data_IF_584439964164
#
_entry.id   IF_584439964164
#
_cell.length_a   1.000
_cell.length_b   1.000
_cell.length_c   1.000
_cell.angle_alpha   90.00
_cell.angle_beta   90.00
_cell.angle_gamma   90.00
#
_symmetry.space_group_name_H-M   'P 1'
#
loop_
_entity.id
_entity.type
_entity.pdbx_description
1 polymer ?
#
# COMPACT_ATOMS: atom_id res chain seq x y z
N UNK A 1 -29.40 -0.25 10.51
CA UNK A 1 -29.60 0.53 8.96
C UNK A 1 -30.20 1.83 8.91
N UNK A 2 -29.60 2.77 8.39
CA UNK A 2 -30.12 3.75 8.28
C UNK A 2 -31.17 3.83 7.57
N UNK A 3 -32.64 4.67 8.64
CA UNK A 3 -33.82 4.39 8.22
C UNK A 3 -35.20 5.62 8.71
N UNK A 4 -36.17 5.90 8.29
CA UNK A 4 -36.72 6.88 8.85
C UNK A 4 -36.52 6.87 10.78
N UNK A 5 -36.75 5.74 11.51
CA UNK A 5 -36.36 5.72 12.46
C UNK A 5 -35.45 6.78 13.24
N UNK A 6 -34.52 6.02 12.36
CA UNK A 6 -33.30 6.83 12.74
C UNK A 6 -33.01 8.24 12.50
N UNK A 7 -33.81 8.59 11.28
CA UNK A 7 -33.87 9.99 11.29
C UNK A 7 -34.62 10.66 12.08
N UNK A 8 -35.84 10.02 12.53
CA UNK A 8 -36.54 10.45 13.58
C UNK A 8 -36.11 10.36 15.15
N UNK A 9 -35.06 9.90 15.21
CA UNK A 9 -34.32 9.91 16.90
C UNK A 9 -33.18 10.59 16.72
N UNK A 10 -32.83 11.06 15.61
CA UNK A 10 -32.04 12.14 15.45
C UNK A 10 -32.70 14.00 15.34
N UNK A 11 -34.02 13.26 14.73
CA UNK A 11 -34.82 15.07 15.30
C UNK A 11 -35.62 15.20 16.58
N UNK A 12 -35.66 13.98 17.39
CA UNK A 12 -36.39 13.89 18.49
C UNK A 12 -34.86 14.15 19.87
N UNK A 13 -34.25 14.15 19.41
CA UNK A 13 -32.47 14.60 20.26
C UNK A 13 -32.90 16.09 21.22
N UNK A 14 -32.66 16.16 22.19
CA UNK A 14 -32.32 17.77 22.97
C UNK A 14 -31.07 18.66 21.55
N UNK A 15 -32.04 19.88 21.67
CA UNK A 15 -31.48 20.76 20.54
C UNK A 15 -30.09 21.90 21.28
N UNK A 16 -29.62 21.00 22.51
CA UNK A 16 -28.72 21.67 22.58
C UNK A 16 -27.11 20.43 22.61
N UNK A 17 -27.92 19.35 21.60
CA UNK A 17 -27.05 17.99 21.29
C UNK A 17 -26.01 18.79 19.94
N UNK A 18 -26.83 19.79 19.44
CA UNK A 18 -26.31 20.07 17.95
C UNK A 18 -25.71 21.43 18.28
N UNK A 19 -25.88 21.77 19.28
CA UNK A 19 -25.05 23.40 19.59
C UNK A 19 -23.65 23.12 19.38
N UNK A 20 -23.20 22.04 19.96
CA UNK A 20 -21.86 22.15 19.87
C UNK A 20 -21.16 20.76 19.46
N UNK A 21 -19.60 20.14 18.98
CA UNK A 21 -19.34 19.27 18.05
C UNK A 21 -18.99 18.31 19.07
N UNK A 22 -18.65 18.73 20.88
CA UNK A 22 -18.45 17.38 21.81
C UNK A 22 -19.43 17.00 21.78
N UNK A 23 -20.30 17.63 22.18
CA UNK A 23 -21.87 16.56 22.66
C UNK A 23 -22.53 15.90 21.25
N UNK A 24 -22.33 16.54 20.07
CA UNK A 24 -22.69 15.85 19.01
C UNK A 24 -22.38 14.37 18.84
N UNK A 25 -20.58 14.46 18.80
CA UNK A 25 -19.81 13.53 18.44
C UNK A 25 -20.29 12.22 19.90
N UNK A 26 -20.04 12.96 20.82
CA UNK A 26 -20.66 11.91 22.34
C UNK A 26 -22.07 11.26 21.42
N UNK A 27 -23.02 11.63 21.22
CA UNK A 27 -24.27 11.28 20.88
C UNK A 27 -24.28 10.47 19.78
N UNK A 28 -24.01 10.68 18.42
CA UNK A 28 -22.90 10.16 16.95
C UNK A 28 -21.92 9.95 16.77
N UNK A 29 -21.25 9.10 17.50
CA UNK A 29 -20.15 8.50 17.46
C UNK A 29 -19.45 8.49 15.76
N UNK A 30 -20.52 7.95 14.82
CA UNK A 30 -20.12 8.49 13.36
C UNK A 30 -20.71 7.07 12.86
N UNK A 31 -20.47 6.85 11.32
CA UNK A 31 -21.18 5.59 10.59
C UNK A 31 -20.17 4.68 10.39
N UNK A 32 -20.23 3.54 10.77
CA UNK A 32 -19.95 2.21 10.44
C UNK A 32 -20.89 1.38 9.28
N UNK A 33 -19.72 0.96 8.77
CA UNK A 33 -20.09 -0.01 7.37
C UNK A 33 -19.42 -1.27 7.63
N UNK A 34 -20.59 -2.14 8.42
CA UNK A 34 -20.63 -3.57 8.59
C UNK A 34 -20.92 -4.75 7.63
N UNK A 35 -19.85 -5.75 6.83
CA UNK A 35 -20.77 -6.78 6.22
C UNK A 35 -21.77 -6.98 7.34
N UNK A 36 -23.09 -7.51 6.59
CA UNK A 36 -24.65 -8.47 7.16
C UNK A 36 -24.11 -9.29 7.13
N UNK A 37 -23.55 -10.36 6.86
CA UNK A 37 -23.23 -11.60 5.81
C UNK A 37 -21.66 -11.92 5.48
N UNK A 38 -21.64 -12.65 6.06
CA UNK A 38 -20.18 -13.45 5.40
C UNK A 38 -20.21 -14.89 5.45
N UNK A 39 -21.36 -15.35 4.71
CA UNK A 39 -22.06 -16.76 4.57
C UNK A 39 -20.97 -17.69 4.28
N UNK A 40 -19.83 -17.44 3.68
CA UNK A 40 -18.81 -18.87 2.79
C UNK A 40 -17.28 -18.21 3.57
N UNK A 41 -16.84 -18.85 3.76
CA UNK A 41 -15.21 -19.14 4.38
C UNK A 41 -14.66 -19.13 3.40
N UNK A 42 -14.04 -17.57 2.64
CA UNK A 42 -13.09 -17.64 1.48
C UNK A 42 -13.94 -16.61 0.56
N UNK A 43 -14.92 -16.02 0.87
CA UNK A 43 -16.04 -15.45 0.17
C UNK A 43 -15.67 -13.70 0.69
N UNK A 44 -14.88 -13.05 1.40
CA UNK A 44 -14.55 -11.79 1.61
C UNK A 44 -14.42 -10.90 0.53
N UNK A 45 -14.69 -9.77 0.96
CA UNK A 45 -14.51 -8.19 -0.12
C UNK A 45 -13.43 -7.25 0.81
N UNK A 46 -12.52 -6.48 0.29
CA UNK A 46 -12.09 -5.18 0.47
C UNK A 46 -12.56 -4.21 -0.15
N UNK A 47 -13.70 -3.52 0.22
CA UNK A 47 -14.12 -2.18 -0.07
C UNK A 47 -13.47 -0.58 -0.04
N UNK A 48 -13.18 0.05 -0.87
CA UNK A 48 -12.67 1.31 -0.50
C UNK A 48 -13.50 2.63 -0.43
N UNK A 49 -13.92 3.03 0.72
CA UNK A 49 -15.24 4.32 0.85
C UNK A 49 -14.05 5.01 0.24
N UNK A 50 -14.62 5.86 -0.40
CA UNK A 50 -13.79 7.78 -0.62
C UNK A 50 -14.90 8.22 0.25
N UNK A 51 -14.59 9.07 1.14
CA UNK A 51 -15.12 9.72 2.31
C UNK A 51 -14.60 11.01 2.06
N UNK A 52 -13.53 11.62 1.45
CA UNK A 52 -13.30 12.82 1.83
C UNK A 52 -13.56 13.69 0.41
N UNK A 53 -14.49 13.30 -0.01
CA UNK A 53 -15.15 14.41 -1.09
C UNK A 53 -16.34 15.03 -0.66
N UNK A 54 -16.66 15.92 -1.19
CA UNK A 54 -17.69 17.38 -0.53
C UNK A 54 -19.47 16.43 -0.83
N UNK A 55 -19.35 15.31 -2.20
CA UNK A 55 -20.57 14.48 -1.92
C UNK A 55 -20.45 13.37 -0.83
N UNK A 56 -19.76 12.92 0.00
CA UNK A 56 -19.86 12.50 1.32
C UNK A 56 -20.89 13.14 2.02
N UNK A 57 -21.82 12.96 2.32
CA UNK A 57 -22.06 13.36 3.56
C UNK A 57 -23.89 12.57 4.30
N UNK A 58 -23.85 12.83 5.86
CA UNK A 58 -25.31 12.44 5.93
C UNK A 58 -26.22 13.60 5.63
N UNK A 59 -27.26 12.84 5.32
CA UNK A 59 -28.51 14.34 5.03
C UNK A 59 -29.54 13.27 5.34
N UNK A 60 -29.94 14.38 6.25
CA UNK A 60 -31.33 13.97 6.77
C UNK A 60 -32.56 15.62 5.89
N UNK A 61 -33.14 14.68 5.75
CA UNK A 61 -34.95 14.80 4.61
C UNK A 61 -35.65 15.06 5.84
N UNK A 62 -35.95 16.08 6.15
CA UNK A 62 -37.66 16.31 7.14
C UNK A 62 -38.39 17.29 6.79
N UNK A 63 -39.67 17.43 7.17
CA UNK A 63 -40.51 18.53 6.35
C UNK A 63 -41.18 18.69 5.49
N UNK A 64 -40.91 16.84 4.91
CA UNK A 64 -40.99 16.78 2.98
C UNK A 64 -40.00 17.38 1.87
N UNK A 65 -39.39 18.46 2.53
CA UNK A 65 -38.59 19.11 1.56
C UNK A 65 -37.31 20.09 1.84
N UNK A 66 -37.10 19.93 3.51
CA UNK A 66 -36.19 20.38 4.12
C UNK A 66 -34.91 19.50 4.24
N UNK A 67 -33.97 19.85 4.27
CA UNK A 67 -32.96 19.16 4.40
C UNK A 67 -31.85 20.04 5.12
N UNK A 68 -31.53 18.68 6.36
CA UNK A 68 -29.73 19.63 6.81
C UNK A 68 -28.31 18.07 6.77
N UNK A 69 -27.52 18.96 6.56
CA UNK A 69 -26.14 18.28 5.83
C UNK A 69 -25.71 18.37 7.44
N UNK A 70 -24.93 17.18 7.16
CA UNK A 70 -23.90 17.19 8.00
C UNK A 70 -22.58 16.76 7.30
N UNK A 71 -21.53 17.05 7.33
CA UNK A 71 -20.88 17.05 5.98
C UNK A 71 -19.51 15.94 6.24
N UNK A 72 -19.03 14.94 5.68
CA UNK A 72 -17.96 14.12 6.01
C UNK A 72 -16.67 14.58 5.03
N UNK A 73 -15.50 14.89 5.97
CA UNK A 73 -14.63 15.93 5.20
C UNK A 73 -13.32 15.38 5.40
N UNK A 74 -12.02 16.22 4.85
CA UNK A 74 -11.52 16.10 5.71
C UNK A 74 -10.81 16.21 7.20
N UNK A 75 -11.72 17.03 7.60
CA UNK A 75 -11.51 17.16 8.98
C UNK A 75 -12.27 15.86 9.70
N UNK A 76 -13.02 15.62 9.07
CA UNK A 76 -13.54 13.86 9.81
C UNK A 76 -12.31 12.98 9.41
N UNK A 77 -12.21 12.42 11.18
CA UNK A 77 -11.60 11.03 11.30
C UNK A 77 -12.49 10.23 10.92
N UNK A 78 -11.38 9.29 10.47
CA UNK A 78 -11.53 7.90 9.12
C UNK A 78 -10.64 7.04 9.94
N UNK A 79 -11.49 5.21 10.53
CA UNK A 79 -10.70 4.53 11.03
C UNK A 79 -11.32 3.34 9.99
N UNK A 80 -10.22 2.96 9.63
CA UNK A 80 -10.37 1.23 9.28
C UNK A 80 -9.79 0.05 10.04
N UNK A 81 -10.84 -0.65 10.02
CA UNK A 81 -10.77 -1.90 10.65
C UNK A 81 -10.89 -3.31 9.78
N UNK A 82 -10.00 -4.28 9.80
CA UNK A 82 -9.37 -5.36 8.78
C UNK A 82 -9.73 -6.67 9.87
N UNK A 83 -9.99 -7.22 9.74
CA UNK A 83 -10.23 -9.11 10.18
C UNK A 83 -9.93 -9.48 9.09
N UNK A 84 -8.42 -10.21 8.96
CA UNK A 84 -7.98 -10.81 8.11
C UNK A 84 -7.70 -12.65 8.26
N UNK A 85 -8.72 -13.72 8.02
CA UNK A 85 -7.85 -14.82 8.29
C UNK A 85 -6.95 -15.32 7.06
N UNK A 86 -5.57 -15.21 7.50
CA UNK A 86 -4.63 -15.75 6.15
C UNK A 86 -4.36 -16.93 5.77
N UNK A 87 -4.50 -17.24 4.60
CA UNK A 87 -4.50 -18.99 4.15
C UNK A 87 -3.60 -19.70 4.92
N UNK A 88 -3.16 -20.40 4.71
CA UNK A 88 -2.12 -21.40 5.24
C UNK A 88 -0.65 -21.10 4.40
N UNK A 89 -1.01 -21.14 3.26
CA UNK A 89 0.19 -20.36 2.47
C UNK A 89 0.40 -19.07 3.14
N UNK A 90 -0.27 -18.35 3.16
CA UNK A 90 0.25 -16.69 3.63
C UNK A 90 0.71 -16.93 4.91
N UNK A 91 0.15 -18.16 5.78
CA UNK A 91 0.72 -17.94 7.11
C UNK A 91 1.65 -18.23 7.60
N UNK A 92 2.40 -19.59 6.57
CA UNK A 92 3.39 -19.67 6.28
C UNK A 92 4.73 -18.77 5.57
N UNK A 93 3.93 -17.72 4.76
CA UNK A 93 4.91 -17.14 4.46
C UNK A 93 5.58 -16.45 5.45
N UNK A 94 4.46 -15.34 6.28
CA UNK A 94 4.49 -15.02 7.64
C UNK A 94 5.89 -15.38 8.63
N UNK A 95 6.09 -16.53 8.45
CA UNK A 95 6.37 -17.29 9.57
C UNK A 95 7.65 -17.98 8.84
N UNK A 96 8.33 -17.58 8.06
CA UNK A 96 9.23 -18.09 7.26
C UNK A 96 10.13 -16.48 6.73
N UNK A 97 11.64 -17.34 6.32
CA UNK A 97 12.81 -16.71 5.95
C UNK A 97 12.78 -17.12 4.43
N UNK A 98 12.07 -18.46 4.36
CA UNK A 98 12.60 -19.09 2.98
C UNK A 98 11.82 -17.84 1.68
N UNK A 99 12.48 -18.27 0.70
CA UNK A 99 12.01 -18.06 -0.81
C UNK A 99 10.87 -18.41 -1.71
N UNK A 100 9.94 -17.99 -1.88
CA UNK A 100 8.80 -18.49 -2.09
C UNK A 100 8.90 -18.55 -4.28
N UNK A 101 7.73 -19.43 -4.63
CA UNK A 101 7.39 -18.97 -5.66
C UNK A 101 6.51 -17.88 -6.29
N UNK A 102 5.77 -18.07 -4.93
CA UNK A 102 4.51 -16.79 -5.63
C UNK A 102 4.50 -16.25 -3.52
N UNK A 103 4.26 -14.67 -4.10
CA UNK A 103 4.26 -13.83 -2.96
C UNK A 103 2.97 -13.02 -3.84
N UNK A 104 2.60 -12.18 -2.51
CA UNK A 104 0.96 -11.52 -2.33
C UNK A 104 1.50 -10.35 -1.86
N UNK A 105 1.01 -9.46 -2.13
CA UNK A 105 0.88 -7.92 -1.83
C UNK A 105 -0.63 -7.41 -1.62
N UNK A 106 -1.01 -6.50 -0.61
CA UNK A 106 -2.49 -6.26 -0.48
C UNK A 106 -2.54 -4.64 0.25
N UNK A 107 -3.41 -3.58 -0.27
CA UNK A 107 -3.56 -2.92 0.37
C UNK A 107 -4.16 -2.79 1.45
N UNK A 108 -4.28 -1.35 2.43
CA UNK A 108 -5.22 -1.14 3.45
C UNK A 108 -4.89 -2.27 4.98
N UNK A 109 -3.96 -2.29 5.04
CA UNK A 109 -3.39 -2.93 6.14
C UNK A 109 -3.35 -4.22 5.86
N UNK A 110 -2.84 -4.77 4.54
CA UNK A 110 -2.57 -6.35 3.91
C UNK A 110 -1.37 -6.28 4.32
N UNK A 111 -0.48 -7.40 3.55
CA UNK A 111 0.39 -7.57 3.22
C UNK A 111 1.78 -6.93 2.60
N UNK A 112 3.00 -6.75 2.80
CA UNK A 112 3.90 -5.93 1.36
C UNK A 112 4.97 -7.53 1.63
N UNK A 113 5.55 -7.18 0.50
CA UNK A 113 6.84 -7.93 0.04
C UNK A 113 8.08 -7.77 0.24
N UNK A 114 8.86 -8.85 1.10
CA UNK A 114 9.75 -8.41 1.92
C UNK A 114 11.61 -9.17 0.46
N UNK A 115 12.05 -8.29 -0.35
CA UNK A 115 12.91 -8.45 -1.45
C UNK A 115 14.42 -8.26 -0.63
N UNK A 116 14.79 -9.57 -0.66
CA UNK A 116 16.23 -9.92 -0.93
C UNK A 116 17.23 -9.80 -1.64
N UNK A 117 18.13 -8.88 -2.25
CA UNK A 117 18.67 -8.91 -3.56
C UNK A 117 20.46 -9.65 -3.81
N UNK A 118 20.62 -10.65 -3.15
CA UNK A 118 21.61 -11.50 -3.07
C UNK A 118 22.79 -11.35 -4.46
N UNK A 119 23.78 -10.63 -3.95
CA UNK A 119 24.57 -10.23 -4.48
C UNK A 119 24.97 -8.90 -4.97
N UNK A 120 24.03 -7.85 -4.59
CA UNK A 120 23.78 -6.60 -4.69
C UNK A 120 24.70 -6.14 -3.84
N UNK A 121 25.53 -6.49 -2.65
CA UNK A 121 26.54 -6.33 -2.07
C UNK A 121 28.29 -6.14 -2.36
N UNK A 122 27.93 -7.38 -3.92
CA UNK A 122 29.12 -7.22 -4.51
C UNK A 122 29.45 -6.00 -5.05
N UNK A 123 28.34 -5.36 -5.63
CA UNK A 123 27.99 -3.96 -6.10
C UNK A 123 28.75 -3.14 -5.65
N UNK A 124 28.03 -2.90 -4.24
CA UNK A 124 28.26 -1.95 -3.14
C UNK A 124 29.31 -2.14 -3.12
N UNK A 125 30.23 -3.11 -2.52
CA UNK A 125 31.83 -3.24 -2.38
C UNK A 125 32.68 -2.82 -3.68
N UNK A 126 32.51 -2.58 -4.86
CA UNK A 126 32.96 -1.90 -5.78
C UNK A 126 33.59 -0.22 -5.45
N UNK A 127 33.08 0.47 -4.41
CA UNK A 127 33.09 1.15 -4.23
C UNK A 127 33.52 2.73 -4.49
N UNK A 128 34.32 3.67 -4.65
CA UNK A 128 34.45 4.74 -4.84
C UNK A 128 34.93 5.30 -6.23
N UNK A 129 35.57 4.20 -7.05
CA UNK A 129 35.76 4.29 -8.67
C UNK A 129 34.46 3.52 -9.57
N UNK A 130 33.14 3.45 -8.91
CA UNK A 130 31.97 3.25 -9.83
C UNK A 130 30.74 4.42 -10.00
N UNK A 131 30.53 4.28 -10.91
CA UNK A 131 29.17 5.16 -11.45
C UNK A 131 28.04 4.63 -11.77
N UNK A 132 27.55 4.25 -11.06
CA UNK A 132 25.87 3.52 -11.75
C UNK A 132 25.07 4.65 -12.43
N UNK A 133 25.19 3.80 -13.86
CA UNK A 133 24.36 4.39 -14.79
C UNK A 133 22.62 4.15 -15.02
N UNK A 134 22.37 2.77 -14.62
CA UNK A 134 21.26 2.17 -14.53
C UNK A 134 21.15 1.22 -13.82
N UNK A 135 20.12 0.92 -12.97
CA UNK A 135 19.70 0.11 -11.65
C UNK A 135 18.86 -0.20 -11.65
N UNK A 136 18.05 -1.03 -12.37
CA UNK A 136 16.22 -1.63 -11.90
C UNK A 136 16.29 -2.57 -11.32
N UNK A 137 15.10 -2.82 -11.21
CA UNK A 137 14.26 -4.17 -10.67
C UNK A 137 12.78 -4.25 -11.02
N UNK A 138 12.80 -5.73 -11.64
CA UNK A 138 11.31 -5.80 -12.75
C UNK A 138 10.65 -6.98 -11.70
N UNK A 139 9.35 -6.77 -11.50
CA UNK A 139 8.32 -7.66 -10.71
C UNK A 139 7.30 -8.18 -11.72
N UNK A 140 6.99 -9.47 -11.73
CA UNK A 140 5.70 -9.63 -12.73
C UNK A 140 4.68 -10.29 -11.83
N UNK A 141 3.59 -9.97 -12.03
CA UNK A 141 2.07 -10.45 -12.09
C UNK A 141 1.81 -11.84 -12.38
N UNK A 142 1.45 -12.52 -11.52
CA UNK A 142 0.68 -13.83 -11.98
C UNK A 142 -0.46 -13.29 -12.54
N UNK A 143 -0.48 -13.62 -14.14
CA UNK A 143 -1.71 -12.84 -14.89
C UNK A 143 -3.30 -14.04 -15.12
N UNK A 144 -2.66 -14.92 -14.39
CA UNK A 144 -3.99 -15.96 -13.93
C UNK A 144 -4.98 -15.22 -12.80
N UNK A 145 -3.90 -14.65 -12.05
CA UNK A 145 -4.86 -14.12 -10.81
C UNK A 145 -5.52 -12.91 -10.87
N UNK A 146 -5.21 -12.04 -12.22
CA UNK A 146 -5.84 -11.16 -12.52
C UNK A 146 -7.33 -11.25 -13.59
N UNK A 147 -8.36 -10.33 -12.69
CA UNK A 147 -9.54 -10.92 -13.28
C UNK A 147 -10.11 -9.20 -13.47
N UNK A 148 -11.39 -9.21 -13.54
CA UNK A 148 -12.25 -8.44 -13.88
C UNK A 148 -12.90 -7.41 -12.13
N UNK A 149 -12.74 -8.53 -11.23
CA UNK A 149 -13.11 -8.61 -9.93
C UNK A 149 -11.45 -7.94 -8.84
N UNK A 150 -10.51 -8.71 -9.46
CA UNK A 150 -9.33 -8.65 -9.03
C UNK A 150 -8.46 -7.76 -10.02
N UNK A 151 -8.74 -6.60 -9.93
CA UNK A 151 -7.94 -6.15 -11.00
C UNK A 151 -6.25 -6.00 -10.82
N UNK A 152 -5.36 -5.37 -11.77
CA UNK A 152 -3.76 -5.26 -11.11
C UNK A 152 -3.90 -3.82 -10.55
N UNK A 153 -2.65 -3.53 -9.50
CA UNK A 153 -2.86 -2.23 -8.61
C UNK A 153 -1.69 -1.59 -9.66
N UNK A 154 -2.61 -0.46 -9.34
CA UNK A 154 -2.14 0.46 -10.78
C UNK A 154 -0.61 1.05 -10.65
N UNK A 155 -0.49 1.05 -9.32
CA UNK A 155 0.81 1.35 -8.97
C UNK A 155 1.79 0.27 -7.85
N UNK A 156 2.68 0.81 -7.25
CA UNK A 156 3.51 -0.05 -6.40
C UNK A 156 4.80 0.81 -5.96
N UNK A 157 5.03 0.51 -4.79
CA UNK A 157 6.16 1.35 -4.21
C UNK A 157 7.05 0.20 -3.72
N UNK A 158 8.63 0.71 -4.24
CA UNK A 158 9.77 -0.06 -3.92
C UNK A 158 10.30 0.82 -2.60
N UNK A 159 10.21 0.59 -1.18
CA UNK A 159 11.20 1.38 -0.42
C UNK A 159 11.59 0.77 0.45
N UNK A 160 12.46 0.89 1.41
CA UNK A 160 13.35 0.32 2.36
C UNK A 160 12.84 -0.07 3.99
N UNK A 161 13.52 -0.58 4.71
CA UNK A 161 13.02 -0.66 6.31
C UNK A 161 13.73 0.54 6.84
N UNK A 162 12.92 0.97 7.78
CA UNK A 162 13.21 1.89 8.63
C UNK A 162 14.15 1.50 9.43
N UNK A 163 15.51 1.66 9.79
CA UNK A 163 15.93 0.52 10.43
C UNK A 163 16.32 1.40 12.26
N UNK A 164 15.13 2.31 12.45
CA UNK A 164 14.74 2.76 13.33
C UNK A 164 14.05 2.39 14.14
N UNK A 165 12.93 2.32 13.03
CA UNK A 165 11.36 1.28 13.70
C UNK A 165 11.35 0.55 12.57
N UNK A 166 11.51 -0.45 12.49
CA UNK A 166 11.47 -1.87 11.74
C UNK A 166 9.61 -2.03 11.51
N UNK A 167 8.75 -1.18 11.63
CA UNK A 167 6.82 -1.30 11.37
C UNK A 167 7.19 -0.23 10.35
N UNK A 168 7.99 0.65 10.14
CA UNK A 168 7.63 1.56 9.37
C UNK A 168 8.82 1.25 8.13
N UNK A 169 8.21 1.81 6.58
CA UNK A 169 9.45 1.87 5.61
C UNK A 169 9.22 3.36 5.12
N UNK A 170 10.87 3.34 4.86
CA UNK A 170 11.69 4.82 4.01
C UNK A 170 11.22 5.04 2.71
N UNK A 171 11.03 5.67 1.84
CA UNK A 171 10.91 5.94 0.57
C UNK A 171 12.58 6.18 0.38
N UNK A 172 12.90 5.66 -1.15
CA UNK A 172 14.48 5.43 -1.65
C UNK A 172 14.66 7.25 -2.49
N UNK A 173 15.31 7.73 -2.28
CA UNK A 173 15.59 8.84 -2.32
C UNK A 173 15.21 9.39 -3.90
N UNK A 174 15.43 7.36 -4.96
CA UNK A 174 14.68 7.44 -6.33
C UNK A 174 13.15 8.16 -6.60
N UNK A 175 12.13 7.12 -5.40
CA UNK A 175 10.93 7.93 -5.49
C UNK A 175 10.50 9.11 -4.86
N UNK A 176 11.45 9.80 -4.16
CA UNK A 176 11.18 11.51 -3.97
C UNK A 176 11.94 12.79 -4.65
N UNK A 177 12.76 12.38 -5.88
CA UNK A 177 13.97 13.19 -6.85
C UNK A 177 13.96 12.89 -7.88
N UNK A 178 13.19 11.97 -8.49
CA UNK A 178 13.26 11.53 -10.28
C UNK A 178 11.92 11.20 -10.58
N UNK A 179 11.90 11.51 -11.65
CA UNK A 179 11.09 10.94 -12.38
C UNK A 179 10.73 9.76 -13.31
N UNK A 180 11.88 9.14 -13.16
CA UNK A 180 11.87 7.53 -14.05
C UNK A 180 12.27 6.72 -12.97
N UNK A 181 11.68 6.82 -11.57
CA UNK A 181 11.73 5.93 -10.42
C UNK A 181 10.72 4.51 -11.55
N UNK A 182 9.39 5.19 -11.88
CA UNK A 182 8.63 3.79 -12.16
C UNK A 182 7.88 3.77 -11.12
N UNK A 183 7.06 1.86 -11.08
CA UNK A 183 6.20 1.70 -10.01
C UNK A 183 5.16 1.51 -10.60
N UNK A 184 4.27 2.60 -11.55
CA UNK A 184 3.38 2.28 -12.46
C UNK A 184 2.98 0.67 -13.38
N UNK A 185 2.10 -0.01 -12.94
CA UNK A 185 1.34 -0.98 -13.81
C UNK A 185 1.65 -1.38 -15.52
N UNK A 186 2.50 -1.88 -15.94
CA UNK A 186 2.76 -2.15 -17.25
C UNK A 186 2.33 -3.19 -17.73
N UNK A 187 1.21 -2.70 -19.06
CA UNK A 187 0.86 -3.99 -19.15
C UNK A 187 1.79 -5.00 -20.41
N UNK A 188 2.93 -4.31 -21.18
CA UNK A 188 3.68 -5.26 -21.85
C UNK A 188 4.38 -6.12 -21.20
N UNK A 189 5.00 -5.93 -20.17
CA UNK A 189 6.12 -6.66 -19.09
C UNK A 189 5.03 -7.45 -18.74
N UNK A 190 3.98 -7.21 -17.78
CA UNK A 190 2.64 -7.90 -17.20
C UNK A 190 2.80 -7.65 -15.61
N UNK A 191 3.61 -5.89 -15.21
CA UNK A 191 3.93 -5.94 -14.39
C UNK A 191 4.66 -4.86 -13.67
N UNK A 192 5.62 -4.43 -12.77
CA UNK A 192 6.19 -3.31 -12.52
C UNK A 192 7.70 -3.32 -12.89
N UNK A 193 8.52 -2.00 -13.35
CA UNK A 193 9.60 -1.63 -13.42
C UNK A 193 9.42 -0.57 -12.10
N UNK A 194 10.94 -0.58 -11.49
CA UNK A 194 11.67 0.38 -10.72
C UNK A 194 13.03 0.38 -10.65
N UNK A 195 13.69 2.31 -10.91
CA UNK A 195 14.52 2.18 -11.25
C UNK A 195 15.22 3.06 -9.50
N UNK A 196 16.10 2.44 -9.18
CA UNK A 196 16.90 2.51 -7.72
C UNK A 196 18.14 3.16 -8.14
N UNK A 197 18.43 3.93 -9.27
CA UNK A 197 20.34 4.42 -9.36
C UNK A 197 20.67 5.23 -8.35
N UNK A 198 19.98 6.07 -7.85
CA UNK A 198 20.81 6.99 -6.90
C UNK A 198 20.92 6.64 -5.50
N UNK A 199 19.75 5.92 -5.15
CA UNK A 199 20.31 4.82 -4.12
C UNK A 199 21.18 3.68 -4.08
N UNK A 200 21.48 3.15 -5.15
CA UNK A 200 22.57 2.12 -5.28
C UNK A 200 23.83 3.14 -5.57
N UNK A 201 23.86 4.01 -6.10
CA UNK A 201 25.09 5.47 -5.89
C UNK A 201 25.37 5.74 -4.53
N UNK A 202 24.44 5.89 -3.57
CA UNK A 202 24.32 6.62 -2.50
C UNK A 202 24.78 5.33 -1.64
N UNK A 203 24.22 4.28 -1.48
CA UNK A 203 25.13 3.26 -1.13
C UNK A 203 26.80 2.53 -1.38
N UNK A 204 26.85 2.93 -2.57
CA UNK A 204 28.34 2.45 -3.09
C UNK A 204 29.25 3.88 -2.40
N UNK A 205 28.86 5.02 -2.41
CA UNK A 205 29.37 6.37 -1.99
C UNK A 205 29.84 5.98 0.00
N UNK A 206 28.53 5.53 0.50
CA UNK A 206 28.90 5.20 1.66
C UNK A 206 29.30 4.04 2.92
N UNK A 207 29.47 3.05 1.76
CA UNK A 207 30.47 2.06 1.74
C UNK A 207 31.96 2.18 1.52
N UNK A 208 32.41 3.30 0.63
CA UNK A 208 33.73 3.36 0.53
C UNK A 208 34.16 4.34 1.61
N UNK A 209 33.22 5.42 2.02
CA UNK A 209 33.69 6.46 3.36
C UNK A 209 33.39 5.78 4.53
N UNK A 210 33.15 4.40 4.44
CA UNK A 210 32.69 4.01 6.11
C UNK A 210 33.11 2.29 6.06
N UNK A 211 33.42 1.69 4.82
CA UNK A 211 33.71 0.20 5.24
C UNK A 211 32.18 -0.74 5.14
N UNK A 212 30.92 0.03 5.51
CA UNK A 212 29.90 -0.54 6.11
C UNK A 212 28.62 -0.58 4.98
N UNK A 213 27.90 -2.09 4.75
CA UNK A 213 27.42 -1.95 4.05
C UNK A 213 25.58 -1.89 4.46
N UNK A 214 25.06 -0.60 4.26
CA UNK A 214 23.87 -0.41 4.80
C UNK A 214 23.02 -0.70 4.14
N UNK A 215 22.71 -1.93 2.95
CA UNK A 215 21.26 -2.09 2.11
C UNK A 215 20.56 -3.56 3.42
N UNK A 216 19.50 -2.96 3.40
CA UNK A 216 18.68 -3.69 4.40
C UNK A 216 17.51 -4.38 3.62
N UNK A 217 18.04 -5.06 2.31
CA UNK A 217 16.18 -5.20 1.03
C UNK A 217 15.61 -4.03 0.93
N UNK A 218 14.46 -4.26 0.42
CA UNK A 218 13.30 -3.72 0.09
C UNK A 218 12.19 -4.34 0.19
N UNK A 219 11.03 -3.59 0.46
CA UNK A 219 10.05 -3.77 0.52
C UNK A 219 9.15 -3.04 -0.37
N UNK A 220 8.48 -4.14 -1.45
CA UNK A 220 7.26 -3.88 -2.47
C UNK A 220 6.29 -4.20 -1.64
N UNK A 221 5.33 -2.83 -1.69
CA UNK A 221 3.90 -2.30 -1.08
C UNK A 221 3.08 -1.98 -2.26
N UNK A 222 1.69 -2.18 -2.12
CA UNK A 222 0.65 -1.71 -2.79
C UNK A 222 0.35 0.03 -2.09
N UNK A 223 0.81 1.42 -2.28
CA UNK A 223 0.90 2.58 -1.92
C UNK A 223 -1.06 2.59 -1.15
N UNK A 224 -1.30 3.28 -0.01
CA UNK A 224 -2.66 3.43 0.01
C UNK A 224 -3.15 4.88 0.12
N UNK A 225 -2.82 5.24 -0.65
CA UNK A 225 -2.88 6.72 -1.27
C UNK A 225 -3.32 7.02 -2.23
N UNK A 226 -3.34 8.03 -3.53
CA UNK A 226 -4.18 8.56 -4.77
C UNK A 226 -3.58 7.55 -5.66
N UNK A 227 -4.76 7.11 -6.61
CA UNK A 227 -6.11 6.34 -6.00
C UNK A 227 -5.91 5.16 -5.14
N UNK A 228 -6.93 5.43 -4.24
CA UNK A 228 -7.03 4.65 -3.04
C UNK A 228 -7.73 3.22 -3.65
N UNK A 229 -7.18 1.86 -3.51
CA UNK A 229 -7.66 0.93 -4.60
C UNK A 229 -7.52 -0.39 -3.66
N UNK A 230 -8.64 -1.58 -3.20
CA UNK A 230 -8.61 -2.64 -2.36
C UNK A 230 -7.70 -4.01 -3.32
N UNK A 231 -6.93 -3.32 -4.15
CA UNK A 231 -6.81 -4.47 -4.99
C UNK A 231 -5.03 -5.24 -4.66
N UNK A 232 -5.14 -6.70 -5.22
CA UNK A 232 -3.75 -7.35 -4.40
C UNK A 232 -3.40 -7.29 -5.48
N UNK A 233 -2.16 -8.14 -5.40
CA UNK A 233 -1.17 -7.79 -6.66
C UNK A 233 -0.57 -9.70 -6.06
N UNK A 234 -0.90 -10.96 -6.86
CA UNK A 234 -0.19 -12.22 -6.91
C UNK A 234 1.59 -12.05 -7.49
N UNK A 235 2.63 -12.21 -7.17
CA UNK A 235 3.43 -11.90 -7.87
C UNK A 235 4.02 -13.44 -8.10
N UNK A 236 4.87 -13.40 -9.21
CA UNK A 236 5.76 -14.64 -9.41
C UNK A 236 7.20 -14.06 -9.37
N UNK A 237 7.55 -14.83 -7.97
CA UNK A 237 9.03 -14.95 -7.85
C UNK A 237 9.67 -16.12 -7.31
N UNK A 238 9.57 -17.06 -8.60
CA UNK A 238 10.44 -18.17 -8.53
C UNK A 238 11.57 -17.63 -8.90
N UNK A 239 12.67 -17.75 -8.37
CA UNK A 239 13.94 -17.58 -8.91
C UNK A 239 14.40 -18.20 -9.75
N UNK A 240 14.23 -19.01 -9.90
CA UNK A 240 15.01 -20.39 -10.48
C UNK A 240 13.96 -19.95 -11.94
N UNK A 241 12.80 -19.79 -12.36
CA UNK A 241 12.49 -19.09 -13.59
C UNK A 241 12.98 -18.17 -13.78
N UNK A 242 13.64 -16.87 -13.04
CA UNK A 242 14.18 -15.90 -13.32
C UNK A 242 12.64 -14.80 -13.63
N UNK A 243 11.96 -15.23 -12.71
CA UNK A 243 10.52 -13.96 -12.92
C UNK A 243 10.94 -12.51 -11.76
N UNK A 244 11.76 -12.67 -11.56
CA UNK A 244 12.85 -11.27 -10.71
C UNK A 244 13.82 -10.68 -11.36
N UNK A 245 13.57 -9.92 -11.65
CA UNK A 245 15.02 -9.17 -12.60
C UNK A 245 15.44 -8.30 -12.38
N UNK A 246 16.81 -8.26 -12.14
CA UNK A 246 17.74 -7.22 -11.60
C UNK A 246 18.80 -6.84 -12.31
N UNK A 247 18.70 -5.75 -13.17
CA UNK A 247 19.73 -5.18 -13.95
C UNK A 247 20.60 -4.04 -13.67
N UNK A 248 21.84 -4.29 -13.55
CA UNK A 248 23.07 -2.70 -13.18
C UNK A 248 23.61 -2.66 -14.23
N UNK A 249 23.97 -1.68 -14.84
CA UNK A 249 24.77 -1.38 -15.45
C UNK A 249 25.41 -0.16 -14.51
N UNK A 250 27.37 0.35 -14.67
CA UNK A 250 28.32 0.78 -14.61
C UNK A 250 29.15 1.11 -15.02
N UNK A 251 30.03 2.09 -14.91
CA UNK A 251 31.01 2.81 -15.67
C UNK A 251 32.28 2.43 -13.98
N UNK A 252 33.49 1.57 -14.51
CA UNK A 252 34.40 2.00 -13.94
C UNK A 252 35.39 3.09 -14.01
N UNK A 253 35.41 3.81 -12.71
CA UNK A 253 36.39 5.10 -13.22
C UNK A 253 38.02 4.36 -12.80
N UNK A 254 38.86 4.93 -13.35
CA UNK A 254 40.55 4.89 -13.75
C UNK A 254 41.37 5.53 -12.59
#
# INVERSE_FOLDING_TARGET
MLNNSFGQEMLDWNSDIYKDEAKFLKTLKGLVIVPRNNTLSGEGAIVCVEAGLNSSKLQLFYNDSLTKTIPMGSSSRRINYYETQPSVNLTNQFNSTNNFRTTYAQSFGGAKIKVDLVGLDSVIKLGENVVINEAKITFLLDQISITDEFKAPSRMFLVVPDTLNSKYSMPIIDLTTTSNYGGDFNPVIKGYEFHFNRYLQQLVKEYAKTGKNNFNGFYLSIPSDYPVTPYRGVFKTDKDAGDIKVSITFTKLD
#
